data_IF_650547053448
#
_entry.id   IF_650547053448
#
_cell.length_a   1.000
_cell.length_b   1.000
_cell.length_c   1.000
_cell.angle_alpha   90.00
_cell.angle_beta   90.00
_cell.angle_gamma   90.00
#
_symmetry.space_group_name_H-M   'P 1'
#
loop_
_entity.id
_entity.type
_entity.pdbx_description
1 polymer ?
#
# COMPACT_ATOMS: atom_id res chain seq x y z
N UNK A 1 29.95 81.27 -9.94
CA UNK A 1 29.65 81.00 -11.46
C UNK A 1 27.94 80.95 -12.29
N UNK A 2 27.55 82.44 -12.47
CA UNK A 2 27.51 82.42 -13.93
C UNK A 2 26.67 81.57 -15.00
N UNK A 3 25.56 81.70 -15.20
CA UNK A 3 25.12 83.13 -16.07
C UNK A 3 25.14 82.57 -17.66
N UNK A 4 23.79 82.50 -18.35
CA UNK A 4 23.54 83.43 -19.36
C UNK A 4 23.17 82.31 -20.77
N UNK A 5 22.72 82.11 -21.63
CA UNK A 5 21.78 83.18 -22.29
C UNK A 5 20.91 82.67 -23.42
N UNK A 6 19.48 83.10 -23.36
CA UNK A 6 18.99 84.15 -24.19
C UNK A 6 18.88 83.80 -25.67
N UNK A 7 17.46 83.77 -26.22
CA UNK A 7 16.95 83.70 -27.55
C UNK A 7 16.03 83.81 -27.97
N UNK A 8 15.39 84.96 -27.75
CA UNK A 8 14.57 85.94 -28.49
C UNK A 8 13.20 84.88 -29.38
N UNK A 9 11.49 84.86 -29.19
CA UNK A 9 10.81 86.36 -29.35
C UNK A 9 10.48 86.72 -31.09
N UNK A 10 9.10 85.97 -31.45
CA UNK A 10 8.20 87.18 -32.07
C UNK A 10 6.97 86.40 -31.75
N UNK A 11 6.08 87.83 -31.51
CA UNK A 11 4.70 87.97 -31.82
C UNK A 11 4.31 87.45 -32.93
N UNK A 12 2.83 86.87 -33.18
CA UNK A 12 1.77 87.22 -34.00
C UNK A 12 0.16 87.10 -33.49
N UNK A 13 -0.24 88.11 -33.00
CA UNK A 13 -2.05 88.25 -32.85
C UNK A 13 -2.75 87.47 -33.71
N UNK A 14 -3.49 87.30 -33.49
CA UNK A 14 -4.83 86.40 -33.56
C UNK A 14 -6.16 86.08 -33.02
N UNK A 15 -6.86 87.24 -32.08
CA UNK A 15 -8.19 86.71 -31.35
C UNK A 15 -9.00 85.79 -32.24
N UNK A 16 -10.07 85.12 -32.10
CA UNK A 16 -11.18 84.60 -32.65
C UNK A 16 -11.61 83.59 -31.87
N UNK A 17 -12.72 84.64 -31.14
CA UNK A 17 -13.67 84.01 -30.37
C UNK A 17 -14.51 83.12 -31.06
N UNK A 18 -14.49 81.67 -30.91
CA UNK A 18 -15.32 81.18 -31.64
C UNK A 18 -15.88 79.84 -30.62
N UNK A 19 -17.32 79.95 -29.96
CA UNK A 19 -17.80 79.23 -29.21
C UNK A 19 -17.76 78.11 -29.20
N UNK A 20 -18.30 76.99 -27.80
CA UNK A 20 -18.15 75.70 -28.11
C UNK A 20 -19.35 75.17 -28.95
N UNK A 21 -19.36 75.14 -30.18
CA UNK A 21 -20.17 73.62 -30.88
C UNK A 21 -20.17 72.26 -30.29
N UNK A 22 -21.49 72.27 -29.06
CA UNK A 22 -21.60 71.07 -28.52
C UNK A 22 -22.21 69.80 -30.21
N UNK A 23 -20.86 69.08 -30.35
CA UNK A 23 -21.28 68.13 -31.62
C UNK A 23 -21.90 67.01 -30.33
N UNK A 24 -23.23 66.88 -30.91
CA UNK A 24 -23.64 65.75 -30.16
C UNK A 24 -23.34 64.66 -30.37
N UNK A 25 -22.62 63.66 -30.45
CA UNK A 25 -22.19 62.49 -30.28
C UNK A 25 -23.38 61.51 -29.70
N UNK A 26 -24.50 61.12 -31.06
CA UNK A 26 -25.07 60.11 -30.70
C UNK A 26 -24.45 58.93 -30.11
N UNK A 27 -24.74 58.29 -28.06
CA UNK A 27 -24.15 57.41 -28.11
C UNK A 27 -24.57 55.68 -28.56
N UNK A 28 -25.74 56.41 -29.24
CA UNK A 28 -26.16 54.91 -29.49
C UNK A 28 -25.53 53.97 -30.33
N UNK A 29 -24.54 54.51 -31.25
CA UNK A 29 -23.65 53.53 -32.07
C UNK A 29 -22.75 53.12 -31.35
N UNK A 30 -21.62 53.71 -30.12
CA UNK A 30 -20.98 53.45 -29.43
C UNK A 30 -21.17 52.30 -28.21
N UNK A 31 -22.49 52.41 -28.12
CA UNK A 31 -23.02 51.39 -26.52
C UNK A 31 -22.91 50.27 -27.80
N UNK A 32 -23.95 50.14 -28.80
CA UNK A 32 -24.10 49.30 -29.21
C UNK A 32 -22.58 48.04 -29.56
N UNK A 33 -21.48 49.00 -30.30
CA UNK A 33 -20.62 48.27 -30.95
C UNK A 33 -19.42 47.67 -29.20
N UNK A 34 -20.01 48.36 -28.63
CA UNK A 34 -19.24 47.60 -27.16
C UNK A 34 -20.07 46.49 -26.48
N UNK A 35 -21.69 46.66 -26.75
CA UNK A 35 -22.29 45.10 -26.01
C UNK A 35 -22.08 44.10 -27.26
N UNK A 36 -21.74 44.18 -28.54
CA UNK A 36 -21.42 42.99 -29.25
C UNK A 36 -20.05 42.51 -28.98
N UNK A 37 -18.65 43.89 -28.81
CA UNK A 37 -18.09 43.09 -28.43
C UNK A 37 -17.54 42.47 -27.12
N UNK A 38 -18.86 42.47 -25.91
CA UNK A 38 -18.24 41.82 -24.58
C UNK A 38 -19.43 40.82 -25.14
N UNK A 39 -20.50 40.17 -25.73
CA UNK A 39 -21.16 39.27 -25.81
C UNK A 39 -19.91 37.88 -26.77
N UNK A 40 -19.20 38.87 -28.01
CA UNK A 40 -18.28 37.99 -28.72
C UNK A 40 -17.11 37.70 -27.52
N UNK A 41 -16.98 38.30 -26.82
CA UNK A 41 -16.13 37.67 -25.73
C UNK A 41 -16.69 37.09 -24.79
N UNK A 42 -17.97 37.00 -24.17
CA UNK A 42 -18.37 36.26 -23.27
C UNK A 42 -18.56 34.81 -24.13
N UNK A 43 -19.01 34.99 -25.12
CA UNK A 43 -19.34 33.42 -26.44
C UNK A 43 -17.77 32.90 -26.39
N UNK A 44 -16.73 33.64 -26.85
CA UNK A 44 -15.32 33.26 -26.76
C UNK A 44 -14.71 32.75 -25.01
N UNK A 45 -14.90 33.17 -24.24
CA UNK A 45 -14.58 32.46 -23.10
C UNK A 45 -15.37 31.24 -23.14
N UNK A 46 -16.53 31.16 -23.16
CA UNK A 46 -18.01 30.35 -22.68
C UNK A 46 -17.45 28.98 -23.73
N UNK A 47 -16.70 29.32 -24.96
CA UNK A 47 -16.61 28.47 -25.75
C UNK A 47 -14.74 27.63 -25.57
N UNK A 48 -13.83 28.30 -24.76
CA UNK A 48 -12.90 28.18 -24.24
C UNK A 48 -13.20 27.56 -23.27
N UNK A 49 -14.11 28.05 -21.89
CA UNK A 49 -14.94 26.63 -21.00
C UNK A 49 -15.07 25.39 -21.06
N UNK A 50 -15.86 25.31 -22.13
CA UNK A 50 -16.62 24.51 -22.88
C UNK A 50 -15.02 23.39 -23.32
N UNK A 51 -13.97 23.93 -24.43
CA UNK A 51 -13.22 23.18 -24.63
C UNK A 51 -11.91 22.78 -23.71
N UNK A 52 -12.13 23.51 -22.91
CA UNK A 52 -11.19 23.28 -21.61
C UNK A 52 -11.83 22.00 -20.19
N UNK A 53 -13.10 21.98 -20.34
CA UNK A 53 -13.85 20.86 -20.11
C UNK A 53 -13.47 19.75 -20.68
N UNK A 54 -13.96 19.74 -22.27
CA UNK A 54 -13.79 18.80 -23.23
C UNK A 54 -12.59 18.12 -23.23
N UNK A 55 -11.19 19.11 -23.01
CA UNK A 55 -9.89 18.34 -22.90
C UNK A 55 -9.59 17.82 -21.59
N UNK A 56 -10.33 18.53 -20.44
CA UNK A 56 -9.81 17.29 -19.17
C UNK A 56 -10.87 16.31 -19.09
N UNK A 57 -11.53 16.43 -19.92
CA UNK A 57 -12.83 15.32 -19.98
C UNK A 57 -12.17 14.04 -20.95
N UNK A 58 -11.09 14.05 -21.55
CA UNK A 58 -10.30 13.32 -22.80
C UNK A 58 -9.06 13.07 -22.64
N UNK A 59 -8.27 13.03 -21.28
CA UNK A 59 -7.09 12.13 -21.54
C UNK A 59 -7.60 11.15 -19.98
N UNK A 60 -8.41 9.97 -20.95
CA UNK A 60 -8.37 9.21 -20.62
C UNK A 60 -7.33 8.36 -20.20
N UNK A 61 -6.43 8.56 -19.20
CA UNK A 61 -4.98 8.23 -19.02
C UNK A 61 -5.25 6.51 -18.35
N UNK A 62 -4.89 5.74 -19.95
CA UNK A 62 -4.99 4.25 -20.02
C UNK A 62 -4.21 3.91 -19.06
N UNK A 63 -4.47 3.33 -17.63
CA UNK A 63 -4.31 2.89 -16.72
C UNK A 63 -3.52 1.34 -16.99
N UNK A 64 -2.09 1.44 -16.73
CA UNK A 64 -0.84 0.18 -17.39
C UNK A 64 -1.34 -1.14 -16.56
N UNK A 65 -1.65 -1.81 -17.72
CA UNK A 65 -2.26 -3.39 -17.33
C UNK A 65 -1.34 -3.94 -16.30
N UNK A 66 -0.13 -3.50 -16.05
CA UNK A 66 0.44 -4.06 -15.70
C UNK A 66 0.24 -3.96 -13.76
N UNK A 67 -0.89 -3.18 -13.39
CA UNK A 67 -0.95 -2.89 -12.18
C UNK A 67 -1.91 -4.37 -11.69
N UNK A 68 -2.22 -4.66 -12.62
CA UNK A 68 -3.07 -6.23 -11.96
C UNK A 68 -2.43 -7.71 -11.75
N UNK A 69 -1.13 -7.11 -12.50
CA UNK A 69 0.33 -8.28 -12.24
C UNK A 69 0.19 -8.83 -10.38
N UNK A 70 0.23 -7.67 -9.63
CA UNK A 70 1.16 -7.74 -8.05
C UNK A 70 -0.23 -8.76 -7.38
N UNK A 71 -1.89 -8.81 -7.81
CA UNK A 71 -2.49 -8.93 -6.98
C UNK A 71 -3.08 -10.55 -7.98
N UNK A 72 -2.62 -11.12 -9.29
CA UNK A 72 -2.98 -12.26 -9.75
C UNK A 72 -1.34 -13.33 -9.73
N UNK A 73 -0.29 -12.22 -9.16
CA UNK A 73 0.59 -12.80 -8.98
C UNK A 73 0.91 -13.48 -7.50
N UNK A 74 0.14 -12.65 -6.47
CA UNK A 74 0.31 -13.09 -5.31
C UNK A 74 -1.19 -14.35 -4.72
N UNK A 75 -2.25 -14.53 -5.73
CA UNK A 75 -3.12 -15.39 -5.84
C UNK A 75 -2.37 -16.27 -6.28
N UNK A 76 -1.59 -16.41 -7.88
CA UNK A 76 -0.85 -17.49 -7.92
C UNK A 76 -0.05 -18.52 -7.22
N UNK A 77 1.09 -17.81 -6.37
CA UNK A 77 2.02 -18.27 -5.82
C UNK A 77 0.74 -18.79 -4.34
N UNK A 78 -0.17 -18.58 -4.41
CA UNK A 78 -0.97 -19.04 -2.37
C UNK A 78 -2.07 -20.69 -3.50
N UNK A 79 -2.25 -20.20 -4.65
CA UNK A 79 -2.50 -21.46 -5.12
C UNK A 79 -1.59 -22.73 -5.67
N UNK A 80 -0.61 -22.34 -6.03
CA UNK A 80 0.49 -23.28 -6.61
C UNK A 80 1.14 -23.83 -5.21
N UNK A 81 1.35 -22.98 -4.37
CA UNK A 81 1.39 -23.75 -2.41
C UNK A 81 0.92 -24.64 -2.55
N UNK A 82 -0.25 -24.62 -2.19
CA UNK A 82 -1.54 -25.49 -2.15
C UNK A 82 -1.53 -26.84 -2.75
N UNK A 83 -1.34 -26.44 -4.07
CA UNK A 83 -1.10 -27.98 -5.14
C UNK A 83 0.03 -28.25 -4.96
N UNK A 84 0.91 -27.62 -5.19
CA UNK A 84 2.80 -27.93 -4.90
C UNK A 84 2.67 -29.49 -3.80
N UNK A 85 2.59 -28.79 -2.62
CA UNK A 85 2.51 -29.86 -1.32
C UNK A 85 1.49 -30.28 -1.55
N UNK A 86 0.26 -30.50 -1.42
CA UNK A 86 -0.76 -31.62 -1.54
C UNK A 86 -0.36 -32.44 -3.07
N UNK A 87 0.16 -31.88 -4.09
CA UNK A 87 0.61 -33.44 -4.93
C UNK A 87 1.51 -34.26 -4.16
N UNK A 88 2.86 -33.07 -3.85
CA UNK A 88 4.08 -34.02 -3.21
C UNK A 88 3.87 -34.62 -2.22
N UNK A 89 3.13 -34.18 -1.03
CA UNK A 89 3.12 -34.65 0.54
C UNK A 89 2.23 -35.60 0.43
N UNK A 90 0.82 -35.91 -0.34
CA UNK A 90 -0.33 -36.14 -0.30
C UNK A 90 -1.37 -35.88 1.37
N UNK A 91 -0.52 -34.44 1.88
CA UNK A 91 -1.52 -34.20 2.53
C UNK A 91 -3.02 -34.01 2.37
N UNK A 92 -4.16 -34.40 3.17
CA UNK A 92 -5.35 -34.04 3.09
C UNK A 92 -5.81 -32.04 3.06
N UNK A 93 -6.50 -31.87 2.07
CA UNK A 93 -6.83 -30.48 1.97
C UNK A 93 -7.36 -29.57 3.09
N UNK A 94 -7.92 -30.64 4.03
CA UNK A 94 -8.58 -29.92 5.50
C UNK A 94 -7.75 -28.61 6.24
N UNK A 95 -6.19 -29.85 6.11
CA UNK A 95 -5.06 -28.91 6.72
C UNK A 95 -4.57 -27.93 6.69
N UNK A 96 -4.93 -27.62 5.06
CA UNK A 96 -4.65 -26.14 4.88
C UNK A 96 -5.80 -25.55 4.70
N UNK A 97 -7.08 -25.62 4.86
CA UNK A 97 -8.63 -24.90 5.66
C UNK A 97 -7.97 -24.72 6.91
N UNK A 98 -7.63 -25.50 7.60
CA UNK A 98 -7.54 -25.19 8.60
C UNK A 98 -6.81 -24.33 9.33
N UNK A 99 -5.25 -24.45 9.09
CA UNK A 99 -4.34 -23.07 8.52
C UNK A 99 -5.25 -21.88 7.82
N UNK A 100 -6.02 -21.76 7.06
CA UNK A 100 -6.63 -20.60 6.76
C UNK A 100 -7.30 -19.68 7.38
N UNK A 101 -8.61 -21.21 8.14
CA UNK A 101 -9.39 -20.73 9.68
C UNK A 101 -8.60 -20.15 10.73
N UNK A 102 -7.37 -20.49 10.66
CA UNK A 102 -6.76 -20.00 12.24
C UNK A 102 -5.93 -18.62 12.05
N UNK A 103 -5.53 -18.23 10.35
CA UNK A 103 -5.22 -16.80 10.22
C UNK A 103 -6.26 -15.93 10.17
N UNK A 104 -7.49 -16.63 9.52
CA UNK A 104 -8.80 -15.76 9.54
C UNK A 104 -8.72 -15.34 10.63
N UNK A 105 -9.23 -15.99 11.77
CA UNK A 105 -10.08 -15.72 13.35
C UNK A 105 -8.80 -15.17 13.82
N UNK A 106 -7.02 -15.44 13.40
CA UNK A 106 -6.03 -14.42 14.55
C UNK A 106 -6.04 -12.78 13.71
N UNK A 107 -6.26 -12.79 12.31
CA UNK A 107 -6.44 -11.48 11.69
C UNK A 107 -7.43 -10.71 12.26
N UNK A 108 -8.75 -10.99 12.12
CA UNK A 108 -9.82 -10.85 12.63
C UNK A 108 -10.27 -10.39 13.98
N UNK A 109 -9.39 -10.97 15.06
CA UNK A 109 -9.41 -10.78 15.95
C UNK A 109 -8.05 -9.33 16.59
N UNK A 110 -7.19 -9.47 15.95
CA UNK A 110 -6.04 -8.72 15.86
C UNK A 110 -6.51 -7.67 15.37
N UNK A 111 -7.26 -7.22 14.38
CA UNK A 111 -8.19 -6.31 13.88
C UNK A 111 -9.10 -5.30 14.88
N UNK A 112 -9.52 -6.09 15.19
CA UNK A 112 -10.70 -5.39 16.99
C UNK A 112 -9.32 -4.79 17.62
N UNK A 113 -8.31 -5.75 17.85
CA UNK A 113 -7.48 -5.22 19.02
C UNK A 113 -6.40 -4.05 18.67
N UNK A 114 -6.49 -3.80 17.24
CA UNK A 114 -5.97 -2.50 16.85
C UNK A 114 -6.66 -1.67 16.24
N UNK A 115 -7.73 -1.40 17.13
CA UNK A 115 -8.55 0.07 16.72
C UNK A 115 -8.17 0.70 17.40
N UNK A 116 -7.24 0.87 18.77
CA UNK A 116 -6.88 1.63 19.65
C UNK A 116 -5.57 2.04 18.99
N UNK A 117 -5.24 1.73 18.07
CA UNK A 117 -3.32 1.66 17.57
C UNK A 117 -3.28 3.40 17.72
N UNK A 118 -4.41 4.20 16.26
CA UNK A 118 -3.98 5.29 16.46
C UNK A 118 -3.31 6.51 18.04
N UNK A 119 -4.32 5.98 18.61
CA UNK A 119 -3.81 6.69 19.90
C UNK A 119 -2.67 6.12 20.94
N UNK A 120 -2.58 4.88 20.50
CA UNK A 120 -1.21 4.68 20.95
C UNK A 120 -0.19 5.24 20.42
N UNK A 121 -0.11 5.09 19.06
CA UNK A 121 0.93 5.81 18.28
C UNK A 121 1.44 7.58 19.00
N UNK A 122 -0.08 8.07 18.87
CA UNK A 122 -0.12 9.48 18.65
C UNK A 122 0.32 9.75 20.24
N UNK A 123 -0.38 8.93 21.50
CA UNK A 123 0.30 9.33 23.23
C UNK A 123 1.71 9.09 23.03
N UNK A 124 2.27 7.48 22.91
CA UNK A 124 3.41 6.99 22.35
C UNK A 124 4.71 8.27 22.51
N UNK A 125 4.35 8.76 21.44
CA UNK A 125 4.82 10.17 20.38
C UNK A 125 4.75 11.79 21.30
N UNK A 126 3.80 11.75 22.16
CA UNK A 126 3.59 12.58 23.00
C UNK A 126 4.45 12.72 24.44
N UNK A 127 4.76 11.41 24.72
CA UNK A 127 4.83 10.72 26.05
C UNK A 127 6.73 10.62 26.08
N UNK A 128 6.84 10.09 24.93
CA UNK A 128 8.21 9.63 24.74
C UNK A 128 8.72 10.27 23.32
N UNK A 129 10.29 10.47 23.56
CA UNK A 129 11.54 11.27 21.94
C UNK A 129 11.43 9.79 21.15
N UNK A 130 11.56 10.40 20.33
CA UNK A 130 10.81 9.36 18.77
C UNK A 130 12.09 8.50 18.91
N UNK A 131 13.40 8.38 19.33
CA UNK A 131 14.27 7.50 19.82
C UNK A 131 13.73 6.18 19.90
N UNK A 132 12.74 6.13 21.02
CA UNK A 132 12.24 5.37 22.31
C UNK A 132 10.98 5.03 21.56
N UNK A 133 9.86 6.25 21.25
CA UNK A 133 8.45 5.91 20.85
C UNK A 133 8.33 4.80 19.84
N UNK A 134 9.60 5.10 18.52
CA UNK A 134 9.23 3.96 17.49
C UNK A 134 9.40 2.99 17.53
N UNK A 135 11.01 2.30 17.99
CA UNK A 135 11.15 1.04 18.49
C UNK A 135 9.93 0.19 19.47
N UNK A 136 9.83 0.84 20.05
CA UNK A 136 8.38 0.66 20.63
C UNK A 136 7.21 -0.20 20.13
N UNK A 137 6.79 1.12 19.03
CA UNK A 137 5.69 0.83 18.92
C UNK A 137 5.51 0.15 17.10
N UNK A 138 7.43 -0.04 17.15
CA UNK A 138 7.39 -1.64 15.61
C UNK A 138 7.12 -2.73 16.79
N UNK A 139 8.01 -2.97 17.99
CA UNK A 139 7.47 -3.98 18.68
C UNK A 139 6.01 -4.20 19.29
N UNK A 140 4.98 -3.68 19.38
CA UNK A 140 4.10 -3.29 19.46
C UNK A 140 3.52 -3.80 18.57
N UNK A 141 3.36 -3.44 17.63
CA UNK A 141 3.09 -3.74 15.85
C UNK A 141 3.17 -5.60 15.84
N UNK A 142 4.64 -5.86 16.20
CA UNK A 142 4.83 -7.45 15.94
C UNK A 142 4.17 -8.26 16.97
N UNK A 143 3.68 -7.45 18.23
CA UNK A 143 3.17 -7.61 19.32
C UNK A 143 2.33 -8.32 19.30
N UNK A 144 0.89 -7.35 18.41
CA UNK A 144 -0.27 -8.08 17.92
C UNK A 144 0.15 -8.73 17.08
N UNK A 145 0.41 -8.98 16.18
CA UNK A 145 0.40 -10.94 15.09
C UNK A 145 0.94 -11.86 16.22
N UNK A 146 2.02 -11.79 16.68
CA UNK A 146 2.29 -12.29 18.02
C UNK A 146 1.63 -13.56 18.52
N UNK A 147 0.37 -12.28 19.51
CA UNK A 147 -0.45 -12.69 20.13
C UNK A 147 -1.80 -13.32 19.62
N UNK A 148 -1.50 -12.60 18.25
CA UNK A 148 -3.23 -13.20 17.81
C UNK A 148 -3.13 -14.34 17.15
N UNK A 149 -2.12 -14.04 15.95
CA UNK A 149 -1.86 -15.46 15.15
C UNK A 149 -0.74 -16.00 16.06
N UNK A 150 -0.10 -16.32 16.51
CA UNK A 150 0.94 -17.63 17.08
C UNK A 150 -0.15 -17.80 18.06
N UNK A 151 -1.19 -17.34 19.24
CA UNK A 151 -1.81 -17.73 19.81
C UNK A 151 -2.84 -18.34 19.23
N UNK A 152 -3.97 -18.11 18.30
CA UNK A 152 -4.77 -18.67 17.64
C UNK A 152 -4.48 -20.01 17.09
N UNK A 153 -2.92 -19.99 16.22
CA UNK A 153 -2.09 -21.26 15.77
C UNK A 153 -2.38 -22.38 17.21
N UNK A 154 -1.98 -21.82 18.21
CA UNK A 154 -1.70 -22.75 19.51
C UNK A 154 -2.97 -23.01 19.62
N UNK A 155 -3.98 -21.84 19.76
CA UNK A 155 -5.75 -22.70 19.97
C UNK A 155 -5.92 -23.77 19.05
N UNK A 156 -5.84 -24.15 17.72
CA UNK A 156 -6.10 -24.78 16.60
C UNK A 156 -5.24 -25.94 16.74
N UNK A 157 -4.23 -25.86 17.12
CA UNK A 157 -2.97 -26.64 17.33
C UNK A 157 -3.57 -27.68 18.79
N UNK A 158 -4.04 -26.91 19.74
CA UNK A 158 -4.55 -27.72 21.27
C UNK A 158 -5.61 -28.35 21.51
N UNK A 159 -6.89 -27.73 20.63
CA UNK A 159 -8.03 -28.07 20.53
C UNK A 159 -8.69 -28.73 19.46
N UNK A 160 -8.05 -29.06 18.39
CA UNK A 160 -8.57 -29.36 17.16
C UNK A 160 -7.72 -30.59 16.94
N UNK A 161 -8.28 -32.18 17.27
CA UNK A 161 -7.58 -32.91 17.42
C UNK A 161 -6.38 -33.61 16.34
N UNK A 162 -7.30 -33.19 14.80
CA UNK A 162 -6.29 -33.44 13.56
C UNK A 162 -4.83 -32.97 13.66
N UNK A 163 -5.00 -31.84 14.18
CA UNK A 163 -4.11 -30.90 14.23
C UNK A 163 -2.89 -31.01 15.19
N UNK A 164 -3.48 -31.11 16.26
CA UNK A 164 -2.34 -31.58 17.89
C UNK A 164 -2.33 -32.70 17.20
N UNK A 165 -2.54 -33.68 16.42
CA UNK A 165 -1.83 -35.27 15.81
C UNK A 165 -1.13 -35.04 14.80
N UNK A 166 -1.15 -34.08 14.01
CA UNK A 166 -0.32 -34.06 12.49
C UNK A 166 0.63 -34.38 12.56
N UNK A 167 1.32 -35.29 11.48
CA UNK A 167 2.73 -35.56 11.19
C UNK A 167 3.46 -34.17 10.75
N UNK A 168 4.51 -34.23 10.63
CA UNK A 168 5.53 -33.03 9.85
C UNK A 168 5.01 -32.48 8.96
N UNK A 169 4.65 -33.41 8.14
CA UNK A 169 3.63 -32.71 6.28
C UNK A 169 2.51 -32.18 6.78
N UNK A 170 1.56 -32.98 7.77
CA UNK A 170 0.44 -32.35 7.80
C UNK A 170 0.68 -30.69 8.28
N UNK A 171 1.37 -30.58 9.73
CA UNK A 171 2.01 -29.61 10.58
C UNK A 171 2.16 -28.65 9.29
N UNK A 172 3.45 -28.43 8.29
CA UNK A 172 3.86 -27.80 7.55
C UNK A 172 2.36 -27.42 6.43
N UNK A 173 1.87 -28.40 5.90
CA UNK A 173 0.47 -28.28 5.07
C UNK A 173 -0.73 -27.39 6.02
N UNK A 174 -0.92 -27.76 7.40
CA UNK A 174 -1.30 -26.38 7.72
C UNK A 174 -0.65 -24.92 8.04
N UNK A 175 0.12 -25.05 8.19
CA UNK A 175 1.11 -23.62 8.15
C UNK A 175 1.03 -23.17 6.89
N UNK A 176 1.00 -23.93 5.47
CA UNK A 176 0.98 -23.88 4.34
C UNK A 176 -0.52 -22.87 3.83
N UNK A 177 -1.36 -23.51 4.43
CA UNK A 177 -2.47 -22.71 4.41
C UNK A 177 -2.76 -21.48 4.93
N UNK A 178 -1.73 -21.62 6.44
CA UNK A 178 -1.95 -20.22 6.68
C UNK A 178 -1.67 -18.82 6.24
N UNK A 179 -0.47 -19.27 5.43
CA UNK A 179 0.17 -18.27 4.79
C UNK A 179 -0.08 -18.57 3.61
N UNK A 180 -0.82 -19.32 2.80
CA UNK A 180 -1.41 -19.01 1.31
C UNK A 180 -2.93 -18.64 1.20
N UNK A 181 -3.85 -18.15 2.68
CA UNK A 181 -5.55 -17.34 2.37
C UNK A 181 -4.89 -16.20 2.76
N UNK A 182 -3.50 -15.49 3.19
CA UNK A 182 -2.94 -14.52 3.34
C UNK A 182 -2.67 -14.10 2.10
N UNK A 183 -2.22 -14.76 1.26
CA UNK A 183 -1.72 -14.13 0.00
C UNK A 183 -2.65 -13.87 -0.73
N UNK A 184 -3.64 -14.93 -0.87
CA UNK A 184 -4.70 -15.34 -1.85
C UNK A 184 -5.59 -13.63 -1.53
N UNK A 185 -6.13 -13.71 -0.04
CA UNK A 185 -6.95 -12.64 0.29
C UNK A 185 -6.26 -10.73 0.32
N UNK A 186 -4.90 -10.97 -0.05
CA UNK A 186 -3.95 -9.43 0.03
C UNK A 186 -4.13 -9.27 -1.44
N UNK A 187 -3.96 -10.54 -2.34
CA UNK A 187 -4.04 -10.60 -3.59
C UNK A 187 -5.53 -10.30 -4.59
N UNK A 188 -6.25 -11.04 -3.68
CA UNK A 188 -7.74 -10.54 -4.32
C UNK A 188 -8.14 -9.05 -3.75
N UNK A 189 -7.77 -8.16 -2.84
CA UNK A 189 -7.95 -6.85 -2.48
C UNK A 189 -6.85 -6.24 -3.58
N UNK A 190 -5.77 -6.82 -3.88
CA UNK A 190 -5.15 -6.10 -4.92
C UNK A 190 -5.51 -5.81 -6.03
N UNK A 191 -6.00 -7.29 -6.70
CA UNK A 191 -6.30 -7.44 -7.69
C UNK A 191 -7.72 -6.31 -7.88
N UNK A 192 -8.98 -5.86 -7.24
CA UNK A 192 -9.97 -5.16 -6.70
C UNK A 192 -9.59 -4.04 -6.64
N UNK A 193 -8.53 -3.72 -5.92
CA UNK A 193 -7.86 -2.12 -6.50
C UNK A 193 -7.97 -1.35 -8.33
N UNK A 194 -6.90 -2.72 -8.68
CA UNK A 194 -6.35 -2.37 -9.70
C UNK A 194 -7.36 -2.93 -10.76
N UNK A 195 -8.69 -3.51 -10.87
CA UNK A 195 -9.95 -3.21 -11.70
C UNK A 195 -10.30 -1.81 -11.52
N UNK A 196 -10.83 -1.46 -10.27
CA UNK A 196 -11.93 -0.28 -10.08
C UNK A 196 -10.65 0.77 -10.25
N UNK A 197 -9.51 1.30 -10.28
CA UNK A 197 -8.51 1.80 -11.47
C UNK A 197 -8.58 2.11 -12.51
N UNK A 198 -8.48 0.45 -13.48
CA UNK A 198 -8.89 0.29 -14.72
C UNK A 198 -10.34 1.00 -15.20
N UNK A 199 -11.35 0.31 -14.43
CA UNK A 199 -12.62 0.73 -15.22
C UNK A 199 -13.38 1.84 -14.64
N UNK A 200 -12.90 2.19 -13.42
CA UNK A 200 -14.01 3.36 -12.91
C UNK A 200 -12.54 4.52 -11.95
N UNK A 201 -11.74 4.76 -13.28
CA UNK A 201 -10.72 5.51 -12.39
C UNK A 201 -10.88 6.89 -11.48
N UNK A 202 -11.97 7.29 -12.01
CA UNK A 202 -13.24 8.94 -11.71
C UNK A 202 -13.28 8.23 -10.06
N UNK A 203 -13.47 7.21 -9.61
CA UNK A 203 -13.61 7.05 -8.14
C UNK A 203 -12.81 6.78 -7.56
N UNK A 204 -11.57 6.64 -7.81
CA UNK A 204 -9.88 6.76 -7.34
C UNK A 204 -9.45 8.11 -6.79
N UNK A 205 -9.34 8.28 -5.31
CA UNK A 205 -8.11 9.35 -5.44
C UNK A 205 -7.13 9.16 -6.29
N UNK A 206 -6.49 10.71 -6.63
CA UNK A 206 -5.16 10.49 -7.69
C UNK A 206 -3.94 10.18 -7.15
N UNK A 207 -3.99 9.95 -6.31
CA UNK A 207 -2.60 9.69 -5.31
C UNK A 207 -2.44 7.88 -5.92
N UNK A 208 -3.79 7.04 -6.08
CA UNK A 208 -3.38 5.78 -6.70
C UNK A 208 -3.83 5.19 -7.90
N UNK A 209 -3.43 6.52 -8.48
CA UNK A 209 -3.52 6.32 -9.72
C UNK A 209 -2.12 6.92 -10.72
N UNK A 210 -1.21 7.26 -9.94
CA UNK A 210 0.37 7.67 -9.62
C UNK A 210 0.53 6.37 -10.71
N UNK A 211 1.46 6.45 -12.32
CA UNK A 211 2.25 5.45 -12.95
C UNK A 211 3.62 5.44 -12.69
N UNK A 212 4.37 4.57 -12.61
CA UNK A 212 5.79 4.41 -12.38
C UNK A 212 6.23 5.37 -13.48
N UNK A 213 7.49 6.36 -13.19
CA UNK A 213 8.38 7.16 -13.75
C UNK A 213 9.00 5.89 -15.31
N UNK A 214 9.20 4.64 -14.99
CA UNK A 214 10.25 3.77 -15.65
C UNK A 214 9.59 2.73 -15.71
N UNK A 215 9.73 2.02 -17.08
CA UNK A 215 9.59 0.57 -17.04
C UNK A 215 10.32 -0.01 -16.05
N UNK A 216 11.45 -0.25 -15.26
CA UNK A 216 12.63 -0.72 -14.61
C UNK A 216 11.69 -0.74 -13.30
N UNK A 217 10.93 0.50 -13.04
CA UNK A 217 10.25 0.88 -11.45
C UNK A 217 8.97 -0.14 -11.30
N UNK A 218 8.29 0.35 -12.60
CA UNK A 218 6.74 -0.47 -13.03
C UNK A 218 7.45 -1.98 -12.47
N UNK A 219 8.42 -2.74 -13.05
CA UNK A 219 8.95 -4.42 -13.13
C UNK A 219 9.32 -4.54 -11.54
N UNK A 220 10.45 -3.90 -11.14
CA UNK A 220 10.17 -4.08 -9.50
C UNK A 220 9.10 -3.60 -8.89
N UNK A 221 8.80 -2.39 -8.56
CA UNK A 221 7.43 -2.57 -7.97
C UNK A 221 6.06 -3.08 -8.33
N UNK A 222 6.01 -4.29 -9.11
CA UNK A 222 4.68 -4.97 -9.18
C UNK A 222 5.33 -6.23 -8.96
N UNK A 223 6.88 -6.39 -8.91
CA UNK A 223 7.34 -8.16 -8.19
C UNK A 223 7.37 -8.30 -6.91
N UNK A 224 7.34 -6.99 -6.19
CA UNK A 224 7.90 -6.79 -4.67
C UNK A 224 6.44 -7.84 -3.62
N UNK A 225 5.65 -7.26 -4.15
CA UNK A 225 4.64 -7.69 -3.07
C UNK A 225 4.33 -9.79 -3.42
N UNK A 226 4.68 -10.09 -4.65
CA UNK A 226 4.99 -11.45 -5.45
C UNK A 226 5.71 -12.23 -3.93
N UNK A 227 6.98 -11.63 -4.17
CA UNK A 227 8.35 -11.78 -3.66
C UNK A 227 7.82 -12.16 -2.08
N UNK A 228 7.68 -10.69 -1.69
CA UNK A 228 7.06 -11.02 -0.26
C UNK A 228 6.32 -11.53 0.32
N UNK A 229 5.15 -11.97 -0.44
CA UNK A 229 4.12 -13.12 -0.24
C UNK A 229 4.79 -14.54 -0.78
N UNK A 230 5.72 -14.87 -1.36
CA UNK A 230 6.32 -15.82 -1.42
C UNK A 230 7.08 -16.60 0.26
N UNK A 231 7.87 -15.26 0.72
CA UNK A 231 8.41 -15.10 1.71
C UNK A 231 7.73 -15.81 3.11
N UNK A 232 6.74 -15.04 2.86
CA UNK A 232 5.36 -14.81 4.59
C UNK A 232 5.12 -16.24 4.02
N UNK A 233 4.80 -17.03 3.17
CA UNK A 233 3.89 -18.50 3.19
C UNK A 233 4.76 -19.27 3.69
N UNK A 234 6.56 -18.78 3.89
CA UNK A 234 7.80 -20.02 4.29
C UNK A 234 7.55 -19.58 5.76
N UNK A 235 7.31 -18.75 5.65
CA UNK A 235 7.92 -17.64 7.31
C UNK A 235 6.70 -18.23 8.24
N UNK A 236 5.02 -18.32 7.90
CA UNK A 236 4.43 -18.90 8.22
C UNK A 236 4.12 -20.19 8.56
N UNK A 237 4.41 -21.13 7.34
CA UNK A 237 4.76 -22.51 7.24
C UNK A 237 5.47 -22.93 8.64
N UNK A 238 6.69 -22.61 8.36
CA UNK A 238 7.79 -22.64 9.85
C UNK A 238 6.93 -22.66 10.96
N UNK A 239 6.30 -20.97 11.58
CA UNK A 239 6.22 -20.67 12.72
C UNK A 239 4.68 -21.65 12.87
N UNK A 240 4.04 -22.08 12.00
CA UNK A 240 3.11 -22.83 12.50
C UNK A 240 3.43 -24.35 12.96
N UNK A 241 4.43 -25.04 12.06
CA UNK A 241 5.19 -26.28 12.28
C UNK A 241 5.48 -26.25 13.71
N UNK A 242 6.19 -25.16 14.15
CA UNK A 242 7.07 -25.00 15.61
C UNK A 242 6.09 -24.89 17.00
N UNK A 243 4.41 -24.47 16.58
CA UNK A 243 3.64 -24.25 17.58
C UNK A 243 2.84 -25.93 17.54
N UNK A 244 3.11 -26.42 16.57
CA UNK A 244 2.15 -27.75 16.55
C UNK A 244 3.08 -28.99 17.13
N UNK A 245 4.10 -28.25 16.99
CA UNK A 245 6.12 -29.42 17.58
C UNK A 245 5.36 -29.07 19.17
N UNK A 246 5.36 -27.58 19.83
CA UNK A 246 5.29 -27.46 20.99
C UNK A 246 4.03 -28.32 21.91
N UNK A 247 3.31 -28.04 21.23
CA UNK A 247 1.92 -28.79 21.99
C UNK A 247 2.34 -30.27 21.79
N UNK A 248 2.64 -30.91 20.48
CA UNK A 248 2.82 -32.25 20.64
C UNK A 248 3.98 -33.03 21.62
N UNK A 249 5.09 -32.06 21.72
CA UNK A 249 6.47 -32.49 22.50
C UNK A 249 5.73 -32.09 23.87
N UNK A 250 5.09 -31.28 24.30
CA UNK A 250 4.89 -29.90 25.58
C UNK A 250 6.46 -29.20 25.89
N UNK A 251 7.41 -29.07 24.83
CA UNK A 251 8.51 -28.34 24.70
C UNK A 251 8.04 -26.91 24.33
N UNK A 252 7.23 -25.83 25.32
CA UNK A 252 7.06 -24.67 24.88
C UNK A 252 7.94 -23.95 24.62
N UNK A 253 9.19 -24.01 24.59
CA UNK A 253 10.39 -23.07 24.32
C UNK A 253 10.06 -23.01 22.51
N UNK A 254 9.81 -24.26 21.71
CA UNK A 254 9.45 -24.00 20.59
C UNK A 254 8.06 -22.73 20.32
N UNK A 255 6.92 -23.06 20.89
CA UNK A 255 5.99 -22.07 20.88
C UNK A 255 6.81 -20.50 20.87
N UNK A 256 7.13 -20.60 22.13
CA UNK A 256 7.94 -19.01 22.21
C UNK A 256 9.07 -18.90 21.07
N UNK A 257 9.70 -19.60 20.64
CA UNK A 257 10.38 -19.30 19.62
C UNK A 257 9.78 -18.91 18.43
N UNK A 258 8.75 -20.00 17.90
CA UNK A 258 7.51 -19.46 16.98
C UNK A 258 6.75 -17.72 17.26
N UNK A 259 6.58 -17.71 18.60
CA UNK A 259 5.98 -16.20 18.69
C UNK A 259 7.22 -14.88 18.63
N UNK A 260 8.62 -15.43 19.24
CA UNK A 260 9.35 -14.02 18.82
C UNK A 260 9.40 -13.60 17.23
N UNK A 261 10.05 -15.50 16.63
CA UNK A 261 10.16 -14.99 15.17
C UNK A 261 9.05 -14.64 14.72
N UNK A 262 7.92 -14.93 14.04
CA UNK A 262 6.91 -14.08 14.23
C UNK A 262 6.60 -12.36 14.37
N UNK A 263 6.77 -12.58 15.84
CA UNK A 263 7.22 -10.80 16.43
C UNK A 263 8.09 -9.95 15.82
N UNK A 264 9.69 -10.74 15.70
CA UNK A 264 9.81 -10.10 15.30
C UNK A 264 10.18 -9.55 13.71
N UNK A 265 9.72 -10.38 12.40
CA UNK A 265 9.34 -10.54 11.38
C UNK A 265 8.06 -9.02 10.92
N UNK A 266 6.96 -8.86 11.55
CA UNK A 266 6.26 -8.11 11.35
C UNK A 266 6.37 -6.99 12.43
N UNK A 267 7.30 -6.92 13.37
CA UNK A 267 7.73 -5.68 13.63
C UNK A 267 9.15 -4.87 12.90
N UNK A 268 9.32 -5.41 11.76
CA UNK A 268 10.33 -4.84 10.61
C UNK A 268 9.37 -4.54 9.58
N UNK A 269 8.22 -5.24 9.46
CA UNK A 269 6.90 -4.20 8.91
C UNK A 269 6.59 -3.33 9.44
N UNK A 270 6.20 -3.62 10.85
CA UNK A 270 6.13 -2.10 11.71
C UNK A 270 6.61 -1.02 11.84
N UNK A 271 7.76 -0.99 11.63
CA UNK A 271 9.40 0.08 11.39
C UNK A 271 9.06 0.57 9.87
N UNK A 272 8.94 0.10 9.09
CA UNK A 272 8.57 0.12 8.08
C UNK A 272 7.64 0.95 7.63
N UNK A 273 6.54 0.78 8.14
CA UNK A 273 4.96 1.25 8.10
C UNK A 273 5.15 2.78 8.92
N UNK A 274 5.67 2.52 10.59
CA UNK A 274 5.31 3.61 11.41
C UNK A 274 5.96 4.71 11.28
N UNK A 275 7.66 4.14 11.07
CA UNK A 275 8.36 5.50 10.79
C UNK A 275 8.35 6.22 9.40
N UNK A 276 8.22 5.54 8.09
CA UNK A 276 8.27 6.19 6.60
C UNK A 276 6.28 6.37 6.51
N UNK A 277 5.87 5.31 6.86
CA UNK A 277 4.61 5.27 6.07
C UNK A 277 4.94 4.35 4.78
N UNK A 278 3.78 3.56 4.35
CA UNK A 278 4.39 2.56 3.50
C UNK A 278 4.30 2.74 1.42
N UNK A 279 3.69 4.05 2.01
CA UNK A 279 3.16 5.03 0.50
C UNK A 279 4.28 6.04 0.59
N UNK A 280 5.34 6.28 1.36
CA UNK A 280 6.65 7.20 1.16
C UNK A 280 7.57 6.22 0.89
N UNK A 281 7.87 4.89 0.89
CA UNK A 281 8.73 3.70 0.63
C UNK A 281 9.68 3.66 -0.74
N UNK A 282 10.49 4.41 -1.29
CA UNK A 282 10.88 4.24 -2.69
C UNK A 282 11.05 2.78 -2.35
N UNK A 283 11.21 2.38 -4.10
CA UNK A 283 11.28 1.59 -4.58
C UNK A 283 12.46 0.35 -3.76
N UNK A 284 13.78 0.98 -3.79
CA UNK A 284 15.08 0.70 -3.05
C UNK A 284 14.74 0.45 -1.58
N UNK A 285 13.79 0.68 -0.46
CA UNK A 285 13.45 1.05 0.25
C UNK A 285 12.21 -0.45 0.31
N UNK A 286 11.63 -0.57 -0.43
CA UNK A 286 10.60 -1.80 -0.73
C UNK A 286 11.55 -3.19 -0.26
N UNK A 287 12.24 -2.91 -1.49
CA UNK A 287 13.47 -4.28 -1.48
C UNK A 287 14.53 -4.49 -1.24
N UNK A 288 14.70 -3.63 -0.27
CA UNK A 288 15.06 -3.45 1.11
C UNK A 288 14.43 -4.51 2.34
N UNK A 289 13.70 -3.67 2.67
CA UNK A 289 12.43 -4.69 2.99
C UNK A 289 12.32 -6.12 2.90
N UNK A 290 12.10 -6.18 1.87
CA UNK A 290 12.20 -7.78 1.08
C UNK A 290 13.23 -8.69 1.73
N UNK A 291 14.77 -7.74 1.20
CA UNK A 291 15.72 -8.71 1.66
C UNK A 291 15.94 -8.82 3.08
N UNK A 292 15.45 -7.94 4.38
CA UNK A 292 15.34 -8.32 5.56
C UNK A 292 14.41 -9.28 5.73
N UNK A 293 13.47 -9.83 5.16
CA UNK A 293 12.37 -10.52 5.22
C UNK A 293 13.08 -12.07 4.86
N UNK A 294 13.52 -11.66 3.67
CA UNK A 294 14.33 -13.10 2.99
C UNK A 294 15.02 -13.68 4.11
N UNK A 295 15.74 -13.49 4.83
CA UNK A 295 17.10 -13.62 5.91
C UNK A 295 15.82 -14.73 6.82
N UNK A 296 14.59 -14.22 7.34
CA UNK A 296 13.82 -15.10 8.42
C UNK A 296 13.14 -15.99 6.86
N UNK A 297 12.47 -15.80 5.74
CA UNK A 297 12.35 -16.77 4.90
C UNK A 297 13.18 -18.18 4.36
N UNK A 298 14.57 -17.63 4.58
CA UNK A 298 15.54 -19.13 4.64
C UNK A 298 15.81 -19.26 5.90
N UNK A 299 15.77 -18.80 6.74
CA UNK A 299 15.85 -19.69 8.40
C UNK A 299 14.32 -20.10 8.72
N UNK A 300 13.53 -19.96 8.02
CA UNK A 300 11.68 -20.92 7.80
C UNK A 300 12.13 -22.02 7.13
N UNK A 301 12.29 -21.81 5.74
CA UNK A 301 12.61 -22.45 5.34
C UNK A 301 13.95 -24.39 5.34
N UNK A 302 14.69 -23.70 6.07
CA UNK A 302 15.85 -24.38 6.74
C UNK A 302 15.15 -25.05 7.79
N UNK A 303 14.23 -24.70 8.94
CA UNK A 303 13.75 -25.08 9.97
C UNK A 303 12.63 -25.85 9.21
N UNK A 304 12.24 -26.09 8.51
CA UNK A 304 10.97 -26.78 7.72
C UNK A 304 11.58 -28.03 7.57
N UNK A 305 12.97 -28.36 7.09
CA UNK A 305 14.04 -29.28 6.78
C UNK A 305 14.45 -30.07 7.84
N UNK A 306 15.11 -28.85 9.06
CA UNK A 306 15.66 -29.57 10.28
C UNK A 306 14.75 -30.38 11.15
N UNK A 307 13.12 -29.96 11.12
CA UNK A 307 12.12 -30.45 12.02
C UNK A 307 11.52 -31.72 11.05
N UNK A 308 11.76 -32.22 10.01
CA UNK A 308 11.61 -32.88 9.48
C UNK A 308 12.56 -34.28 9.78
N UNK A 309 13.38 -34.29 10.25
CA UNK A 309 14.52 -34.73 10.72
C UNK A 309 14.18 -34.82 12.47
N UNK A 310 13.76 -34.43 12.91
CA UNK A 310 13.68 -34.08 14.06
C UNK A 310 12.04 -35.17 14.19
N UNK A 311 11.21 -34.71 13.62
CA UNK A 311 9.74 -35.62 14.10
C UNK A 311 9.84 -37.11 13.59
N UNK A 312 11.18 -37.44 13.04
CA UNK A 312 10.90 -38.89 12.29
C UNK A 312 12.13 -39.66 13.77
N UNK A 313 12.09 -38.92 14.52
CA UNK A 313 13.27 -39.55 16.07
C UNK A 313 12.18 -39.97 16.86
N UNK A 314 10.90 -39.34 16.77
CA UNK A 314 9.95 -39.89 18.02
C UNK A 314 8.59 -41.00 17.53
N UNK A 315 9.09 -41.02 16.44
CA UNK A 315 7.67 -42.15 15.74
C UNK A 315 8.60 -43.21 16.01
#
# INVERSE_FOLDING_TARGET
MLTGASGRCRRHRGAVSTGPRKIRRCPAVTVLNIALLLAAMARFQRARLILDLVRTTREVKTMNPLLLIPGIGMMAIALATVIYWKAHSKVALSFFLWGAAAWIVGVALKLIAAIPSPQIITGSRELLPRYLSEPVLWLYMGLLTGIFECGIALVFASRVKKIRQADWKEAAGFGFGFGAVEALLLGLGQLGLALLATLAPDRLPPTLLEIPASAMEAILGVSAPIVERTIFIIIHAFSCLLIVYAVQTKEWKWFWAAFLYKTVVDGIAGFAQITYGVENLTIIGIWLLEIACLLFGIVGAWGLWVFRRRWRKEE
#
